data_IF_193958840155
#
_entry.id   IF_193958840155
#
_cell.length_a   1.000
_cell.length_b   1.000
_cell.length_c   1.000
_cell.angle_alpha   90.00
_cell.angle_beta   90.00
_cell.angle_gamma   90.00
#
_symmetry.space_group_name_H-M   'P 1'
#
loop_
_entity.id
_entity.type
_entity.pdbx_description
1 polymer ?
#
# COMPACT_ATOMS: atom_id res chain seq x y z
N UNK A 1 -20.37 12.68 5.43
CA UNK A 1 -19.59 11.16 5.75
C UNK A 1 -18.72 11.38 6.38
N UNK A 2 -18.35 11.08 7.06
CA UNK A 2 -16.70 10.57 6.93
C UNK A 2 -16.72 9.37 7.92
N UNK A 3 -15.83 8.54 7.06
CA UNK A 3 -15.53 7.25 7.07
C UNK A 3 -14.28 6.62 7.12
N UNK A 4 -13.92 6.44 8.59
CA UNK A 4 -12.06 6.22 8.86
C UNK A 4 -12.23 4.96 9.55
N UNK A 5 -11.37 4.15 8.86
CA UNK A 5 -10.75 2.77 9.07
C UNK A 5 -9.07 2.94 9.40
N UNK A 6 -9.02 3.43 10.83
CA UNK A 6 -7.93 3.73 11.05
C UNK A 6 -7.82 2.08 12.32
N UNK A 7 -6.70 0.95 12.44
CA UNK A 7 -6.89 0.41 13.59
C UNK A 7 -5.27 0.64 14.03
N UNK A 8 -4.90 -0.15 15.16
CA UNK A 8 -3.51 -0.14 15.15
C UNK A 8 -2.44 -0.78 14.41
N UNK A 9 -1.71 0.20 14.09
CA UNK A 9 -0.65 -0.61 12.75
C UNK A 9 0.13 -1.70 13.63
N UNK A 10 0.19 -2.59 12.75
CA UNK A 10 1.38 -3.64 13.07
C UNK A 10 2.46 -3.26 12.53
N UNK A 11 3.62 -3.52 13.35
CA UNK A 11 4.85 -2.82 12.97
C UNK A 11 6.03 -3.99 13.47
N UNK A 12 5.89 -4.90 12.18
CA UNK A 12 6.95 -6.29 12.45
C UNK A 12 8.44 -5.33 11.39
N UNK A 13 8.77 -6.57 11.01
CA UNK A 13 10.34 -6.52 10.15
C UNK A 13 9.97 -5.96 8.83
N UNK A 14 9.10 -5.73 8.10
CA UNK A 14 8.85 -5.47 7.11
C UNK A 14 7.78 -4.71 7.12
N UNK A 15 7.81 -3.35 6.23
CA UNK A 15 6.52 -1.86 6.50
C UNK A 15 6.31 -2.11 4.71
N UNK A 16 5.08 -1.59 4.63
CA UNK A 16 5.22 -1.57 3.09
C UNK A 16 4.91 0.10 2.86
N UNK A 17 5.53 0.69 2.33
CA UNK A 17 5.46 2.06 1.91
C UNK A 17 5.44 2.60 0.32
N UNK A 18 4.94 3.63 0.49
CA UNK A 18 4.65 4.43 -1.15
C UNK A 18 6.01 3.82 -1.55
N UNK A 19 7.32 3.81 -1.57
CA UNK A 19 8.38 3.60 -1.90
C UNK A 19 8.36 2.27 -2.51
N UNK A 20 7.74 1.01 -1.98
CA UNK A 20 7.42 -0.07 -2.20
C UNK A 20 6.58 0.04 -4.01
N UNK A 21 6.08 0.83 -3.63
CA UNK A 21 5.30 0.86 -4.92
C UNK A 21 5.87 1.73 -6.55
N UNK A 22 6.74 2.63 -6.17
CA UNK A 22 7.40 3.73 -6.87
C UNK A 22 8.37 2.40 -7.99
N UNK A 23 8.03 3.36 -9.09
CA UNK A 23 8.85 2.93 -10.29
C UNK A 23 10.39 2.75 -10.36
N UNK A 24 10.49 3.77 -9.83
CA UNK A 24 12.11 4.54 -10.06
C UNK A 24 12.82 4.39 -8.86
N UNK A 25 12.79 4.27 -7.88
CA UNK A 25 13.39 3.91 -6.64
C UNK A 25 12.37 2.93 -5.46
N UNK A 26 11.98 1.81 -6.14
CA UNK A 26 11.50 0.90 -5.71
C UNK A 26 12.20 -0.30 -4.70
N UNK A 27 11.69 -0.79 -3.70
CA UNK A 27 12.20 -1.97 -3.19
C UNK A 27 12.48 -3.14 -3.87
N UNK A 28 13.64 -3.57 -3.81
CA UNK A 28 13.51 -5.21 -4.37
C UNK A 28 12.48 -6.33 -4.13
N UNK A 29 12.23 -6.65 -5.06
CA UNK A 29 11.37 -7.95 -5.39
C UNK A 29 11.73 -8.74 -3.91
N UNK A 30 10.46 -8.58 -2.91
CA UNK A 30 10.39 -9.90 -1.93
C UNK A 30 10.42 -11.31 -2.18
N UNK A 31 11.08 -11.99 -1.54
CA UNK A 31 11.46 -13.62 -1.22
C UNK A 31 9.65 -14.39 -1.03
N UNK A 32 9.27 -13.51 -0.07
CA UNK A 32 8.17 -14.18 0.27
C UNK A 32 6.57 -13.94 -0.19
N UNK A 33 6.61 -13.71 -0.86
CA UNK A 33 5.41 -12.96 -1.68
C UNK A 33 4.20 -13.63 -1.78
N UNK A 34 3.50 -13.51 -1.15
CA UNK A 34 2.10 -14.14 -1.03
C UNK A 34 0.84 -13.44 -2.10
N UNK A 35 0.90 -12.39 -2.29
CA UNK A 35 0.05 -11.38 -3.38
C UNK A 35 1.13 -10.08 -3.64
N UNK A 36 0.07 -9.68 -4.76
CA UNK A 36 0.56 -8.51 -5.56
C UNK A 36 -0.17 -7.57 -5.54
N UNK A 37 0.02 -6.56 -5.29
CA UNK A 37 -0.29 -5.27 -5.41
C UNK A 37 -0.93 -4.87 -6.56
N UNK A 38 -1.86 -4.64 -7.36
CA UNK A 38 -1.97 -3.88 -9.01
C UNK A 38 -2.71 -2.54 -8.25
N UNK A 39 -2.39 -1.47 -7.88
CA UNK A 39 -2.93 -0.43 -8.31
C UNK A 39 -1.97 0.94 -8.42
N UNK A 40 -2.04 1.96 -8.61
CA UNK A 40 -1.77 3.30 -8.31
C UNK A 40 -1.48 3.46 -6.71
N UNK A 41 -0.82 4.39 -6.49
CA UNK A 41 -1.05 5.14 -4.92
C UNK A 41 -2.47 6.21 -5.36
N UNK A 42 -3.32 6.12 -4.69
CA UNK A 42 -4.73 6.95 -5.03
C UNK A 42 -5.48 7.69 -4.02
N UNK A 43 -5.52 8.39 -3.85
CA UNK A 43 -6.80 9.28 -2.64
C UNK A 43 -7.53 10.09 -3.33
N UNK A 44 -9.08 10.24 -2.48
CA UNK A 44 -9.67 11.02 -3.49
C UNK A 44 -9.55 12.67 -2.25
N UNK A 45 -10.08 13.16 -3.88
CA UNK A 45 -10.25 14.46 -2.88
C UNK A 45 -10.89 15.12 -1.95
N UNK A 46 -10.30 15.77 -1.20
CA UNK A 46 -11.21 16.15 0.10
C UNK A 46 -11.87 17.27 0.25
N UNK A 47 -11.66 18.00 -0.82
CA UNK A 47 -12.30 19.07 -1.34
C UNK A 47 -11.54 20.00 -2.25
N UNK A 48 -12.64 20.79 -3.32
CA UNK A 48 -11.53 21.58 -4.52
C UNK A 48 -11.67 23.16 -3.88
N UNK A 49 -10.17 23.74 -3.63
CA UNK A 49 -9.85 25.33 -3.65
C UNK A 49 -9.39 26.03 -4.52
N UNK A 50 -10.02 27.48 -4.62
CA UNK A 50 -9.36 28.21 -5.79
C UNK A 50 -7.72 28.77 -4.96
N UNK A 51 -6.92 28.60 -5.87
CA UNK A 51 -5.67 29.30 -5.26
C UNK A 51 -5.21 29.59 -7.02
N UNK A 52 -4.81 31.02 -6.61
CA UNK A 52 -3.95 31.73 -7.78
C UNK A 52 -5.67 31.84 -9.21
N UNK A 53 -6.35 32.30 -8.77
CA UNK A 53 -7.32 31.95 -10.47
C UNK A 53 -7.87 30.33 -10.47
N UNK A 54 -6.93 29.60 -10.23
CA UNK A 54 -7.52 28.51 -10.77
C UNK A 54 -7.98 27.20 -9.98
N UNK A 55 -8.53 26.19 -10.13
CA UNK A 55 -9.29 25.13 -9.06
C UNK A 55 -8.46 24.13 -9.14
N UNK A 56 -7.63 23.72 -7.53
CA UNK A 56 -7.36 22.82 -7.25
C UNK A 56 -7.90 21.70 -6.16
N UNK A 57 -7.88 20.58 -6.63
CA UNK A 57 -8.25 19.15 -5.75
C UNK A 57 -7.16 19.30 -4.75
N UNK A 58 -7.58 19.56 -3.11
CA UNK A 58 -6.83 19.10 -1.78
C UNK A 58 -6.95 17.70 -1.79
N UNK A 59 -5.47 17.24 -1.38
CA UNK A 59 -5.53 15.73 -0.74
C UNK A 59 -5.77 14.51 -1.99
N UNK A 60 -5.78 15.18 -3.15
CA UNK A 60 -5.57 14.26 -4.29
C UNK A 60 -4.53 14.02 -4.91
N UNK A 61 -4.28 12.57 -4.80
CA UNK A 61 -3.42 11.60 -5.36
C UNK A 61 -4.19 10.67 -6.24
N UNK A 62 -3.83 10.94 -7.54
CA UNK A 62 -3.93 10.16 -8.44
C UNK A 62 -3.75 10.90 -10.17
N UNK A 63 -2.62 11.25 -10.21
CA UNK A 63 -1.91 11.67 -11.28
C UNK A 63 -1.75 10.35 -12.38
N UNK A 64 -1.60 11.38 -13.81
CA UNK A 64 -1.24 10.20 -15.00
C UNK A 64 0.30 10.03 -14.68
N UNK A 65 1.01 11.26 -14.70
CA UNK A 65 2.60 11.14 -13.89
C UNK A 65 3.17 10.37 -12.85
N UNK A 66 2.45 9.56 -12.04
CA UNK A 66 2.82 9.12 -11.18
C UNK A 66 3.32 7.67 -11.59
N UNK A 67 4.76 7.63 -11.53
CA UNK A 67 5.58 6.62 -11.77
C UNK A 67 5.50 5.51 -10.61
N UNK A 68 4.45 4.57 -11.16
CA UNK A 68 4.15 3.89 -10.19
C UNK A 68 4.54 1.99 -10.58
N UNK A 69 4.87 1.02 -9.82
CA UNK A 69 4.82 -0.60 -10.32
C UNK A 69 4.29 -0.92 -9.36
N UNK A 70 3.65 -2.79 -9.84
CA UNK A 70 3.00 -2.74 -9.28
C UNK A 70 4.12 -4.06 -8.33
N UNK A 71 3.91 -4.57 -6.76
CA UNK A 71 4.91 -4.86 -5.82
C UNK A 71 4.46 -5.68 -5.44
N UNK A 72 5.15 -7.08 -4.66
CA UNK A 72 4.45 -8.32 -4.28
C UNK A 72 4.37 -7.94 -3.14
N UNK A 73 3.79 -8.13 -1.61
CA UNK A 73 3.23 -8.67 -0.48
C UNK A 73 3.76 -9.33 0.12
N UNK A 74 4.80 -8.90 0.90
CA UNK A 74 5.93 -9.85 1.63
C UNK A 74 4.82 -10.93 2.72
N UNK A 75 5.17 -12.07 3.35
CA UNK A 75 4.25 -12.45 4.21
C UNK A 75 4.74 -11.71 5.60
N UNK A 76 5.93 -11.59 5.69
CA UNK A 76 6.01 -10.94 6.65
C UNK A 76 5.22 -9.35 6.90
N UNK A 77 4.59 -8.52 6.37
CA UNK A 77 3.64 -8.00 6.25
C UNK A 77 2.53 -7.85 7.30
N UNK A 78 2.05 -9.01 7.32
CA UNK A 78 0.77 -9.76 7.83
C UNK A 78 1.00 -10.42 8.84
N UNK A 79 2.32 -10.59 9.73
CA UNK A 79 2.70 -11.43 10.86
C UNK A 79 3.03 -10.33 11.51
N UNK A 80 2.86 -10.32 13.08
CA UNK A 80 3.49 -9.10 14.03
C UNK A 80 4.99 -10.30 14.51
N UNK A 81 5.99 -9.72 15.46
CA UNK A 81 7.13 -9.87 15.42
C UNK A 81 6.71 -11.05 16.41
N UNK A 82 7.38 -12.10 16.49
CA UNK A 82 7.44 -13.35 17.25
C UNK A 82 6.79 -13.26 18.59
N UNK A 83 8.22 -12.89 19.02
CA UNK A 83 7.81 -11.86 20.62
C UNK A 83 6.69 -11.29 20.69
N UNK A 84 5.84 -10.36 20.30
CA UNK A 84 4.75 -10.03 20.86
C UNK A 84 3.52 -11.17 20.20
N UNK A 85 3.42 -11.99 19.33
CA UNK A 85 2.25 -13.17 18.93
C UNK A 85 3.18 -13.91 17.75
N UNK A 86 2.61 -15.23 18.39
CA UNK A 86 3.21 -16.60 17.35
C UNK A 86 2.04 -16.98 16.27
N UNK A 87 0.88 -17.06 16.91
CA UNK A 87 -0.64 -17.84 16.44
C UNK A 87 -1.27 -16.27 15.67
N UNK A 88 -0.88 -15.71 15.03
CA UNK A 88 -1.85 -14.23 14.78
C UNK A 88 -1.26 -14.06 13.16
N UNK A 89 -2.14 -13.90 12.40
CA UNK A 89 -1.94 -13.67 10.79
C UNK A 89 -3.75 -12.54 10.63
N UNK A 90 -3.13 -11.60 9.98
CA UNK A 90 -4.17 -10.43 9.18
C UNK A 90 -3.90 -10.17 7.77
N UNK A 91 -4.99 -10.23 7.14
CA UNK A 91 -5.38 -9.54 5.96
C UNK A 91 -5.76 -7.99 6.17
N UNK A 92 -6.26 -7.56 7.17
CA UNK A 92 -6.75 -6.48 6.57
C UNK A 92 -6.16 -5.53 7.33
N UNK A 93 -5.33 -5.44 8.25
CA UNK A 93 -3.99 -4.70 8.93
C UNK A 93 -2.54 -4.74 8.85
N UNK A 94 -2.39 -4.95 7.61
CA UNK A 94 -1.08 -5.32 7.23
C UNK A 94 -0.28 -4.11 7.46
N UNK A 95 1.08 -4.25 7.79
CA UNK A 95 2.43 -3.48 7.99
C UNK A 95 2.14 -2.24 6.99
N UNK A 96 2.04 -1.44 7.12
CA UNK A 96 1.77 -0.23 5.91
C UNK A 96 2.30 1.17 6.39
N UNK A 97 2.34 2.53 6.12
CA UNK A 97 2.23 3.43 6.20
C UNK A 97 0.90 3.97 5.68
N UNK A 98 0.24 5.32 5.63
CA UNK A 98 -1.15 5.55 5.79
C UNK A 98 -1.02 5.26 4.19
N UNK A 99 -0.20 6.56 3.47
CA UNK A 99 0.02 6.68 2.04
C UNK A 99 -0.17 4.82 1.34
N UNK A 100 0.54 3.71 1.94
CA UNK A 100 1.03 2.37 1.35
C UNK A 100 -0.25 1.76 1.46
N UNK A 101 -1.38 1.74 2.56
CA UNK A 101 -2.26 1.24 2.99
C UNK A 101 -3.73 1.31 2.00
N UNK A 102 -3.82 2.73 0.92
CA UNK A 102 -5.03 2.61 -0.02
C UNK A 102 -4.48 1.90 -1.10
N UNK A 103 -2.90 1.41 -1.44
CA UNK A 103 -2.61 1.32 -3.06
C UNK A 103 -2.66 -0.45 -2.76
N UNK A 104 -3.45 -1.27 -1.58
CA UNK A 104 -3.25 -2.67 -1.79
C UNK A 104 -4.69 -3.17 -2.05
N UNK A 105 -4.75 -3.18 -3.97
CA UNK A 105 -5.45 -4.10 -4.37
C UNK A 105 -4.46 -5.43 -4.69
N UNK A 106 -5.08 -6.46 -3.74
CA UNK A 106 -4.68 -7.62 -3.51
C UNK A 106 -5.01 -8.70 -4.42
N UNK A 107 -4.15 -8.97 -5.46
CA UNK A 107 -4.49 -10.36 -6.11
C UNK A 107 -3.79 -11.21 -5.27
N UNK A 108 -4.22 -12.84 -5.04
CA UNK A 108 -3.84 -13.86 -5.06
C UNK A 108 -2.59 -14.20 -5.74
N UNK A 109 -1.29 -14.81 -5.31
CA UNK A 109 -0.25 -15.03 -5.75
C UNK A 109 -0.83 -16.15 -6.24
N UNK A 110 -1.67 -16.53 -7.35
CA UNK A 110 -1.51 -17.31 -8.53
C UNK A 110 -0.59 -18.51 -8.96
N UNK A 111 -0.14 -19.47 -9.14
CA UNK A 111 0.92 -20.15 -10.03
C UNK A 111 0.68 -20.09 -11.39
N UNK A 112 1.05 -18.68 -11.23
CA UNK A 112 1.32 -17.94 -12.66
C UNK A 112 2.73 -18.92 -13.70
N UNK A 113 2.31 -19.51 -14.04
CA UNK A 113 3.15 -20.36 -15.45
C UNK A 113 4.51 -19.41 -15.49
N UNK A 114 5.66 -20.15 -14.87
CA UNK A 114 7.52 -19.24 -15.18
C UNK A 114 7.27 -19.71 -16.89
N UNK A 115 6.40 -19.18 -17.74
CA UNK A 115 7.06 -19.17 -19.43
C UNK A 115 7.09 -18.02 -19.92
#
# INVERSE_FOLDING_TARGET
MLYIREARRLVPDYIITQQTASLENGEPPVADLIAVAYWPTDTHCVRRILLEGKVHNEGFIFRDDHKWRPFGIAYRALIPKVKEAANVITSTCPSSSHVAYVIQMVVPRGTFPKD
#
